data_IF_829856905188
#
_entry.id   IF_829856905188
#
_cell.length_a   1.000
_cell.length_b   1.000
_cell.length_c   1.000
_cell.angle_alpha   90.00
_cell.angle_beta   90.00
_cell.angle_gamma   90.00
#
_symmetry.space_group_name_H-M   'P 1'
#
loop_
_entity.id
_entity.type
_entity.pdbx_description
1 polymer ?
#
# COMPACT_ATOMS: atom_id res chain seq x y z
N UNK A 1 -9.16 -13.86 5.54
CA UNK A 1 -7.88 -13.65 5.61
C UNK A 1 -8.15 -12.34 5.20
N UNK A 2 -8.05 -11.66 6.51
CA UNK A 2 -7.87 -10.03 6.57
C UNK A 2 -7.09 -9.26 5.66
N UNK A 3 -7.49 -7.87 5.48
CA UNK A 3 -5.48 -6.86 4.47
C UNK A 3 -4.33 -7.21 5.30
N UNK A 4 -4.52 -7.13 6.65
CA UNK A 4 -3.33 -6.87 7.61
C UNK A 4 -2.67 -8.40 7.44
N UNK A 5 -3.45 -9.39 7.57
CA UNK A 5 -3.30 -10.41 7.89
C UNK A 5 -2.14 -11.19 6.05
N UNK A 6 -2.93 -11.03 4.92
CA UNK A 6 -2.34 -10.86 3.60
C UNK A 6 -1.16 -10.28 3.22
N UNK A 7 -1.14 -8.90 4.05
CA UNK A 7 -0.26 -7.97 4.16
C UNK A 7 0.81 -8.57 5.00
N UNK A 8 0.82 -9.00 6.10
CA UNK A 8 2.21 -9.88 6.82
C UNK A 8 2.44 -11.18 6.30
N UNK A 9 1.82 -11.82 5.48
CA UNK A 9 2.41 -12.91 4.90
C UNK A 9 3.35 -12.44 3.77
N UNK A 10 2.46 -11.40 2.80
CA UNK A 10 3.95 -10.76 1.90
C UNK A 10 4.93 -10.33 2.46
N UNK A 11 5.09 -9.67 3.66
CA UNK A 11 6.30 -8.92 3.85
C UNK A 11 7.22 -10.04 4.78
N UNK A 12 6.45 -11.55 5.21
CA UNK A 12 7.20 -12.02 5.77
C UNK A 12 7.53 -12.48 4.80
N UNK A 13 7.43 -12.95 3.51
CA UNK A 13 7.85 -13.51 2.16
C UNK A 13 9.49 -12.72 1.62
N UNK A 14 8.70 -10.87 1.97
CA UNK A 14 10.23 -10.28 1.72
C UNK A 14 10.96 -10.73 2.42
N UNK A 15 11.00 -10.64 3.62
CA UNK A 15 11.82 -10.98 4.79
C UNK A 15 12.70 -12.77 4.57
N UNK A 16 12.28 -13.34 3.39
CA UNK A 16 12.18 -14.43 3.17
C UNK A 16 13.38 -14.74 2.34
N UNK A 17 12.72 -13.41 1.29
CA UNK A 17 14.39 -13.21 0.23
C UNK A 17 15.64 -12.48 0.89
N UNK A 18 15.41 -11.84 2.25
CA UNK A 18 16.74 -11.09 2.86
C UNK A 18 17.40 -12.14 3.28
N UNK A 19 16.73 -13.21 4.05
CA UNK A 19 17.27 -14.57 4.60
C UNK A 19 18.29 -15.54 3.61
N UNK A 20 17.65 -15.41 2.54
CA UNK A 20 18.12 -16.56 1.68
C UNK A 20 18.75 -15.47 0.73
N UNK A 21 19.09 -14.65 0.26
CA UNK A 21 19.88 -13.62 0.07
C UNK A 21 21.51 -13.95 1.44
N UNK A 22 21.24 -13.95 2.31
CA UNK A 22 22.12 -14.11 3.46
C UNK A 22 22.77 -15.28 2.98
N UNK A 23 21.94 -16.14 2.96
CA UNK A 23 22.67 -18.12 3.20
C UNK A 23 23.54 -18.14 1.70
N UNK A 24 22.53 -17.69 0.63
CA UNK A 24 23.34 -17.58 -0.66
C UNK A 24 24.69 -16.84 -0.89
N UNK A 25 25.10 -15.59 -0.33
CA UNK A 25 26.10 -15.18 0.31
C UNK A 25 27.09 -14.52 1.40
N UNK A 26 27.33 -15.52 2.29
CA UNK A 26 27.66 -15.16 3.49
C UNK A 26 29.14 -14.03 3.93
N UNK A 27 30.03 -14.23 2.62
CA UNK A 27 31.03 -13.48 2.41
C UNK A 27 31.69 -13.62 0.99
N UNK A 28 32.02 -11.57 0.35
CA UNK A 28 32.18 -11.06 -0.43
C UNK A 28 31.43 -10.57 -1.21
N UNK A 29 31.97 -9.57 -2.03
CA UNK A 29 30.61 -9.04 -2.96
C UNK A 29 29.61 -10.21 -3.68
N UNK A 30 28.22 -10.03 -3.64
CA UNK A 30 27.65 -10.95 -4.48
C UNK A 30 27.71 -11.03 -5.66
N UNK A 31 27.38 -11.91 -6.14
CA UNK A 31 27.32 -11.97 -7.66
C UNK A 31 26.32 -11.44 -7.92
N UNK A 32 25.83 -10.35 -9.35
CA UNK A 32 25.12 -9.35 -10.03
C UNK A 32 23.64 -10.16 -9.47
N UNK A 33 23.46 -11.28 -9.67
CA UNK A 33 22.22 -11.90 -9.91
C UNK A 33 21.79 -12.70 -8.86
N UNK A 34 22.82 -12.40 -7.78
CA UNK A 34 21.65 -12.60 -6.10
C UNK A 34 21.63 -11.04 -5.79
N UNK A 35 21.87 -9.96 -6.15
CA UNK A 35 21.26 -8.42 -5.54
C UNK A 35 19.60 -8.56 -6.14
N UNK A 36 19.75 -9.28 -7.50
CA UNK A 36 18.06 -9.25 -7.28
C UNK A 36 17.19 -10.05 -6.88
N UNK A 37 17.91 -11.11 -5.59
CA UNK A 37 16.67 -11.17 -4.84
C UNK A 37 16.74 -10.24 -3.59
N UNK A 38 17.45 -9.30 -3.69
CA UNK A 38 17.03 -8.18 -2.50
C UNK A 38 16.26 -6.99 -3.68
N UNK A 39 16.28 -7.18 -4.97
CA UNK A 39 15.53 -6.13 -5.24
C UNK A 39 14.16 -6.67 -5.44
N UNK A 40 13.76 -7.97 -5.59
CA UNK A 40 12.20 -9.25 -5.14
C UNK A 40 11.79 -8.30 -4.21
N UNK A 41 12.75 -8.51 -2.60
CA UNK A 41 12.53 -8.13 -1.48
C UNK A 41 11.84 -6.74 -1.71
N UNK A 42 12.33 -5.89 -2.00
CA UNK A 42 12.02 -4.28 -2.40
C UNK A 42 10.33 -4.44 -2.79
N UNK A 43 10.17 -4.91 -3.44
CA UNK A 43 9.20 -5.12 -5.07
C UNK A 43 7.81 -5.57 -4.13
N UNK A 44 8.15 -6.83 -3.29
CA UNK A 44 7.53 -7.61 -2.61
C UNK A 44 7.05 -6.73 -1.45
N UNK A 45 7.66 -5.83 -0.45
CA UNK A 45 7.41 -4.89 0.56
C UNK A 45 6.25 -3.80 -0.36
N UNK A 46 6.79 -3.40 -1.02
CA UNK A 46 5.73 -2.02 -1.91
C UNK A 46 4.57 -2.98 -2.38
N UNK A 47 4.53 -4.00 -3.38
CA UNK A 47 3.55 -4.50 -3.45
C UNK A 47 2.70 -5.05 -2.36
N UNK A 48 3.34 -5.14 -1.10
CA UNK A 48 2.24 -5.52 -0.03
C UNK A 48 1.50 -4.83 0.44
N UNK A 49 2.01 -3.38 0.55
CA UNK A 49 1.59 -1.90 1.00
C UNK A 49 0.22 -1.77 0.31
N UNK A 50 0.55 -1.82 -1.51
CA UNK A 50 -0.39 -1.39 -2.61
C UNK A 50 -1.45 -2.55 -2.22
N UNK A 51 -1.60 -3.53 -2.42
CA UNK A 51 -2.61 -4.27 -2.00
C UNK A 51 -3.12 -4.78 -0.51
N UNK A 52 -2.81 -4.16 0.38
CA UNK A 52 -3.08 -3.80 1.44
C UNK A 52 -4.06 -2.62 1.35
N UNK A 53 -4.20 -1.61 0.95
CA UNK A 53 -4.85 -0.33 0.82
C UNK A 53 -6.21 -0.48 0.03
N UNK A 54 -5.69 -1.07 -1.36
CA UNK A 54 -7.12 -2.00 -2.02
C UNK A 54 -7.92 -2.86 -1.09
N UNK A 55 -7.63 -3.45 -0.25
CA UNK A 55 -8.07 -4.59 0.11
C UNK A 55 -8.93 -4.00 1.61
N UNK A 56 -8.10 -2.92 2.13
CA UNK A 56 -8.67 -2.22 3.44
C UNK A 56 -9.42 -1.52 3.25
N UNK A 57 -9.53 -0.71 2.22
CA UNK A 57 -10.41 0.06 1.61
C UNK A 57 -12.07 -0.71 1.92
N UNK A 58 -11.70 -1.23 0.86
CA UNK A 58 -12.80 -2.12 0.46
C UNK A 58 -13.17 -3.33 1.68
N UNK A 59 -12.73 -3.39 2.36
CA UNK A 59 -13.31 -4.14 3.94
C UNK A 59 -14.03 -3.29 4.99
N UNK A 60 -13.45 -1.85 4.78
CA UNK A 60 -13.75 -0.82 5.87
C UNK A 60 -14.97 -0.05 4.82
N UNK A 61 -15.51 -0.07 3.66
CA UNK A 61 -16.37 1.06 3.07
C UNK A 61 -17.97 0.36 3.90
N UNK A 62 -17.73 -0.89 3.89
CA UNK A 62 -19.46 -1.64 4.78
C UNK A 62 -19.37 -1.45 6.30
N UNK A 63 -18.23 -1.16 7.19
CA UNK A 63 -18.07 -0.73 8.61
C UNK A 63 -18.86 0.54 8.16
N UNK A 64 -18.11 1.42 7.90
CA UNK A 64 -18.22 2.68 7.98
C UNK A 64 -19.29 3.68 7.47
N UNK A 65 -20.04 2.62 6.39
CA UNK A 65 -21.09 3.06 5.72
C UNK A 65 -22.71 3.09 6.87
N UNK A 66 -22.24 1.55 7.56
CA UNK A 66 -23.27 1.40 8.69
C UNK A 66 -23.14 2.17 9.69
N UNK A 67 -21.99 2.33 10.26
CA UNK A 67 -21.32 3.14 11.48
C UNK A 67 -22.41 4.24 11.54
N UNK A 68 -22.47 4.93 10.06
CA UNK A 68 -22.85 6.44 9.96
C UNK A 68 -24.18 5.86 9.38
N UNK A 69 -25.40 5.29 9.53
CA UNK A 69 -26.26 4.89 8.70
C UNK A 69 -26.53 5.74 7.40
N UNK A 70 -25.92 5.34 6.46
CA UNK A 70 -25.61 6.11 5.40
C UNK A 70 -25.71 7.18 5.17
N UNK A 71 -25.28 8.73 6.39
CA UNK A 71 -25.33 9.65 6.36
C UNK A 71 -24.39 10.45 6.53
N UNK A 72 -24.09 11.79 6.05
CA UNK A 72 -22.63 12.43 6.29
C UNK A 72 -20.93 11.65 5.98
N UNK A 73 -21.47 10.72 4.48
CA UNK A 73 -20.54 9.63 4.30
C UNK A 73 -19.16 10.68 4.04
N UNK A 74 -17.79 10.35 3.39
CA UNK A 74 -17.12 10.95 3.19
C UNK A 74 -16.92 11.59 1.58
N UNK A 75 -17.39 12.71 1.25
CA UNK A 75 -17.47 13.47 0.01
C UNK A 75 -16.77 12.58 -1.37
N UNK A 76 -15.57 11.90 -1.16
CA UNK A 76 -15.06 11.09 -1.55
C UNK A 76 -15.60 9.47 -1.84
N UNK A 77 -16.06 9.40 -1.00
CA UNK A 77 -17.16 7.99 -1.40
C UNK A 77 -18.09 8.29 -2.07
N UNK A 78 -18.97 8.94 -1.66
CA UNK A 78 -20.10 9.40 -2.69
C UNK A 78 -19.91 9.49 -4.10
N UNK A 79 -18.82 10.12 -4.29
CA UNK A 79 -18.43 10.81 -5.34
C UNK A 79 -17.74 9.36 -6.54
N UNK A 80 -16.77 8.45 -5.65
CA UNK A 80 -16.56 7.15 -5.95
C UNK A 80 -17.81 6.13 -6.68
N UNK A 81 -18.82 6.21 -5.77
CA UNK A 81 -20.09 5.48 -6.23
C UNK A 81 -20.49 5.95 -6.83
N UNK A 82 -20.86 7.58 -7.29
CA UNK A 82 -21.66 7.77 -8.43
C UNK A 82 -20.69 7.72 -9.69
N UNK A 83 -19.31 7.51 -9.28
CA UNK A 83 -18.62 7.49 -11.01
C UNK A 83 -19.02 5.81 -11.24
N UNK A 84 -19.05 5.08 -10.51
CA UNK A 84 -19.19 3.69 -10.81
C UNK A 84 -20.68 2.73 -10.88
N UNK A 85 -21.49 3.65 -10.87
CA UNK A 85 -23.20 3.30 -10.93
C UNK A 85 -23.61 4.34 -11.62
N UNK A 86 -25.06 3.89 -11.97
CA UNK A 86 -26.25 4.43 -12.18
C UNK A 86 -27.35 5.05 -11.29
N UNK A 87 -27.97 5.99 -11.15
CA UNK A 87 -29.44 5.78 -9.95
C UNK A 87 -30.56 5.13 -10.40
N UNK A 88 -30.48 4.14 -11.07
CA UNK A 88 -31.53 2.85 -11.70
C UNK A 88 -31.07 1.81 -10.74
N UNK A 89 -29.55 1.25 -11.07
CA UNK A 89 -28.75 0.38 -10.30
C UNK A 89 -28.85 0.78 -9.09
N UNK A 90 -28.58 1.95 -8.39
CA UNK A 90 -28.36 2.26 -7.21
C UNK A 90 -29.96 1.48 -6.38
N UNK A 91 -31.13 1.87 -6.58
CA UNK A 91 -32.78 1.31 -6.55
C UNK A 91 -32.72 0.01 -6.57
N UNK A 92 -32.14 -0.53 -7.69
CA UNK A 92 -32.02 -2.32 -7.73
C UNK A 92 -31.48 -2.77 -6.64
N UNK A 93 -30.22 -1.99 -6.51
CA UNK A 93 -28.99 -2.52 -5.14
C UNK A 93 -29.58 -2.51 -3.84
N UNK A 94 -30.81 -1.46 -3.83
CA UNK A 94 -31.18 -1.35 -1.94
C UNK A 94 -32.06 -2.86 -1.84
N UNK A 95 -32.59 -3.14 -3.58
CA UNK A 95 -33.89 -4.28 -3.16
C UNK A 95 -33.28 -5.41 -3.43
N UNK A 96 -31.85 -5.74 -3.93
CA UNK A 96 -30.75 -7.16 -3.84
C UNK A 96 -31.06 -6.97 -2.36
N UNK A 97 -30.54 -8.87 -2.37
CA UNK A 97 -29.44 -9.05 -0.85
C UNK A 97 -28.11 -8.86 -0.66
N UNK A 98 -27.68 -8.13 0.91
CA UNK A 98 -26.40 -7.46 0.85
C UNK A 98 -26.54 -6.32 0.30
N UNK A 99 -27.46 -5.27 0.09
CA UNK A 99 -27.26 -4.11 -0.70
C UNK A 99 -25.56 -3.17 -0.94
N UNK A 100 -24.83 -3.20 0.79
CA UNK A 100 -23.95 -2.72 1.35
C UNK A 100 -22.72 -3.45 0.75
N UNK A 101 -22.81 -4.90 0.17
CA UNK A 101 -21.75 -5.90 -0.42
C UNK A 101 -21.46 -5.19 -1.51
N UNK A 102 -23.02 -4.94 -2.56
CA UNK A 102 -22.61 -4.32 -3.54
C UNK A 102 -22.11 -3.20 -3.92
N UNK A 103 -22.15 -2.10 -2.92
CA UNK A 103 -21.57 -1.06 -2.76
C UNK A 103 -20.12 -0.52 -2.52
N UNK A 104 -19.77 -1.92 -1.38
CA UNK A 104 -18.07 -1.69 -1.52
C UNK A 104 -17.87 -2.57 -2.47
N UNK A 105 -18.70 -3.92 -3.38
CA UNK A 105 -17.81 -3.67 -5.22
C UNK A 105 -17.22 -2.72 -6.13
N UNK A 106 -19.01 -1.55 -5.84
CA UNK A 106 -18.42 -0.67 -6.62
C UNK A 106 -16.80 0.11 -6.79
N UNK A 107 -16.77 0.06 -4.93
CA UNK A 107 -15.24 0.86 -4.74
C UNK A 107 -14.42 0.23 -4.95
N UNK A 108 -14.30 -0.96 -4.59
CA UNK A 108 -13.19 -2.02 -5.04
C UNK A 108 -12.70 -2.13 -6.41
N UNK A 109 -13.79 -1.87 -7.36
CA UNK A 109 -13.81 -1.81 -8.94
C UNK A 109 -13.21 -0.48 -9.26
N UNK A 110 -13.53 0.68 -8.37
CA UNK A 110 -12.69 1.75 -9.11
C UNK A 110 -11.84 1.67 -8.34
N UNK A 111 -11.55 1.23 -7.96
CA UNK A 111 -9.80 1.01 -7.38
C UNK A 111 -9.01 0.52 -8.19
N UNK A 112 -9.54 -0.64 -8.67
CA UNK A 112 -8.51 -1.76 -8.96
C UNK A 112 -7.22 -2.00 -10.12
N UNK A 113 -7.61 -0.78 -10.86
CA UNK A 113 -6.92 -0.28 -12.01
C UNK A 113 -5.61 0.70 -11.64
N UNK A 114 -5.65 0.88 -10.62
CA UNK A 114 -4.61 2.25 -9.67
C UNK A 114 -3.75 1.82 -8.75
N UNK A 115 -2.71 1.72 -9.20
CA UNK A 115 -1.68 1.29 -8.03
C UNK A 115 -1.91 2.32 -6.62
N UNK A 116 -2.13 1.73 -5.31
CA UNK A 116 -2.00 2.97 -4.00
C UNK A 116 -0.71 2.80 -3.92
N UNK A 117 0.41 2.89 -3.93
CA UNK A 117 2.04 3.05 -3.68
C UNK A 117 2.38 4.30 -3.19
N UNK A 118 1.87 5.34 -3.93
CA UNK A 118 2.76 6.82 -3.98
C UNK A 118 2.33 7.55 -3.39
N UNK A 119 2.54 8.31 -2.26
CA UNK A 119 1.87 9.42 -1.07
C UNK A 119 1.09 9.85 -1.17
N UNK A 120 0.65 10.63 -2.60
CA UNK A 120 -0.31 11.16 -2.98
C UNK A 120 -1.69 10.07 -3.38
N UNK A 121 -1.69 9.39 -3.92
CA UNK A 121 -2.53 7.77 -4.48
C UNK A 121 -2.58 7.49 -3.26
N UNK A 122 -2.00 7.33 -2.24
CA UNK A 122 -2.31 7.11 -0.84
C UNK A 122 -2.96 7.99 -0.22
N UNK A 123 -2.81 9.14 -0.28
CA UNK A 123 -3.79 10.17 0.70
C UNK A 123 -5.05 9.85 -0.38
N UNK A 124 -5.44 9.93 -1.29
CA UNK A 124 -6.79 10.27 -2.21
C UNK A 124 -7.20 9.20 -1.83
N UNK A 125 -6.76 7.49 -1.92
CA UNK A 125 -7.46 6.69 -1.10
C UNK A 125 -8.02 6.40 -0.26
N UNK A 126 -7.15 6.99 1.11
CA UNK A 126 -7.53 7.48 2.16
C UNK A 126 -8.91 8.25 2.66
N UNK A 127 -9.12 8.79 1.76
CA UNK A 127 -10.48 10.27 1.72
C UNK A 127 -11.48 9.17 1.34
N UNK A 128 -11.31 8.21 0.78
CA UNK A 128 -12.65 7.12 0.92
C UNK A 128 -13.56 6.99 2.10
N UNK A 129 -12.33 6.15 2.63
CA UNK A 129 -13.06 6.11 4.52
C UNK A 129 -13.14 7.54 5.27
N UNK A 130 -12.56 8.83 4.87
CA UNK A 130 -12.65 10.11 5.28
C UNK A 130 -11.29 10.08 6.72
N UNK A 131 -9.93 9.35 6.41
CA UNK A 131 -9.06 9.41 7.18
C UNK A 131 -8.20 10.19 6.47
N UNK A 132 -8.51 11.35 6.49
CA UNK A 132 -7.45 12.52 5.51
C UNK A 132 -6.19 12.51 6.91
N UNK A 133 -6.47 12.46 7.75
CA UNK A 133 -5.53 12.33 9.13
C UNK A 133 -4.70 11.12 9.73
N UNK A 134 -4.68 10.22 8.51
CA UNK A 134 -3.66 9.27 8.46
C UNK A 134 -2.62 8.84 8.81
N UNK A 135 -1.98 10.22 7.77
CA UNK A 135 -0.55 10.27 8.26
C UNK A 135 -0.01 10.83 9.01
N UNK A 136 -0.57 12.07 9.85
CA UNK A 136 -0.79 12.85 11.02
C UNK A 136 -0.65 11.66 12.19
N UNK A 137 -1.68 10.85 11.78
CA UNK A 137 -1.62 9.89 13.25
C UNK A 137 -0.40 8.73 12.74
N UNK A 138 -0.35 8.10 11.86
CA UNK A 138 0.57 7.46 11.31
C UNK A 138 1.77 8.09 11.99
N UNK A 139 2.47 9.08 11.80
CA UNK A 139 3.66 9.99 12.12
C UNK A 139 3.68 9.72 13.82
N UNK A 140 2.59 10.17 14.02
CA UNK A 140 2.33 10.34 15.74
C UNK A 140 3.22 9.05 16.13
N UNK A 141 2.72 8.16 15.77
CA UNK A 141 2.88 6.56 16.57
C UNK A 141 3.94 5.94 16.23
N UNK A 142 4.66 6.54 15.29
CA UNK A 142 6.12 6.54 14.89
C UNK A 142 7.37 7.47 15.46
N UNK A 143 6.83 8.33 16.01
CA UNK A 143 7.06 9.32 16.62
C UNK A 143 8.25 10.34 16.02
N UNK A 144 7.46 10.76 14.45
CA UNK A 144 8.36 11.32 13.38
C UNK A 144 6.88 12.64 12.96
N UNK A 145 7.82 13.21 11.98
CA UNK A 145 6.98 14.32 11.59
C UNK A 145 6.22 13.79 10.37
N UNK A 146 4.88 14.20 9.68
CA UNK A 146 3.99 13.78 8.81
C UNK A 146 5.22 14.41 7.52
N UNK A 147 5.57 15.11 7.37
CA UNK A 147 6.80 15.44 6.37
C UNK A 147 7.93 14.46 6.46
N UNK A 148 8.29 14.23 7.33
CA UNK A 148 9.25 12.84 7.67
C UNK A 148 8.84 11.40 7.08
N UNK A 149 7.87 11.27 7.28
CA UNK A 149 7.06 9.74 7.20
C UNK A 149 7.04 9.72 6.04
N UNK A 150 6.39 10.80 5.01
CA UNK A 150 6.06 10.58 3.49
C UNK A 150 7.59 10.27 2.80
N UNK A 151 8.73 11.26 3.48
CA UNK A 151 9.96 11.14 2.97
C UNK A 151 10.76 9.85 2.99
N UNK A 152 10.30 9.47 4.01
CA UNK A 152 10.79 7.94 4.22
C UNK A 152 9.94 6.45 3.48
N UNK A 153 8.55 6.63 3.49
CA UNK A 153 8.07 6.12 2.24
C UNK A 153 8.02 6.10 1.03
N UNK A 154 8.53 7.41 0.30
CA UNK A 154 8.46 7.60 -0.98
C UNK A 154 9.90 7.09 -2.17
N UNK A 155 10.92 7.05 -1.26
CA UNK A 155 12.08 6.78 -1.81
C UNK A 155 11.67 4.93 -2.03
N UNK A 156 11.39 4.28 -1.62
CA UNK A 156 10.95 2.82 -1.91
C UNK A 156 10.05 2.49 -3.02
N UNK A 157 8.99 3.51 -3.25
CA UNK A 157 8.73 3.28 -3.65
C UNK A 157 8.85 3.55 -5.27
N UNK A 158 9.50 4.61 -5.33
CA UNK A 158 10.09 5.34 -6.40
C UNK A 158 11.65 3.99 -6.80
N UNK A 159 11.63 3.67 -5.88
CA UNK A 159 13.05 2.49 -6.03
C UNK A 159 12.36 0.90 -6.79
N UNK A 160 10.95 0.82 -6.25
CA UNK A 160 10.11 -0.05 -6.89
C UNK A 160 9.86 -0.30 -8.36
N UNK A 161 9.31 1.60 -8.78
CA UNK A 161 9.09 1.53 -9.77
C UNK A 161 10.48 1.81 -11.01
N UNK A 162 11.62 1.93 -10.33
CA UNK A 162 12.98 1.88 -10.93
C UNK A 162 13.07 0.35 -11.17
N UNK A 163 13.02 -0.48 -10.33
CA UNK A 163 13.19 -2.09 -10.64
C UNK A 163 12.59 -2.77 -11.09
N UNK A 164 11.22 -2.07 -11.35
CA UNK A 164 10.13 -3.09 -12.88
C UNK A 164 10.20 -2.62 -13.73
N UNK A 165 10.26 -1.04 -13.85
CA UNK A 165 9.95 -0.47 -15.28
C UNK A 165 11.23 0.17 -16.01
N UNK A 166 12.40 0.32 -15.32
CA UNK A 166 13.59 1.28 -15.62
C UNK A 166 14.75 0.02 -15.78
N UNK A 167 14.45 -1.28 -15.30
CA UNK A 167 15.64 -2.55 -14.89
C UNK A 167 16.64 -1.55 -13.96
N UNK A 168 16.24 -0.83 -12.35
CA UNK A 168 16.90 -0.84 -11.73
C UNK A 168 18.20 -0.07 -12.52
N UNK A 169 18.06 0.85 -13.58
CA UNK A 169 19.59 1.29 -14.04
C UNK A 169 20.09 2.42 -13.43
N UNK A 170 21.28 2.76 -13.45
CA UNK A 170 21.83 4.14 -13.18
C UNK A 170 21.31 5.45 -14.35
N UNK A 171 21.16 6.53 -13.31
CA UNK A 171 20.77 7.45 -14.21
C UNK A 171 21.90 8.60 -15.30
N UNK A 172 23.14 8.10 -14.65
CA UNK A 172 24.00 9.49 -15.01
C UNK A 172 24.60 9.11 -16.51
N UNK A 173 25.52 9.76 -17.00
CA UNK A 173 25.94 9.80 -17.97
C UNK A 173 26.93 8.65 -17.76
N UNK A 174 27.57 8.43 -16.96
CA UNK A 174 28.71 7.27 -16.23
C UNK A 174 28.08 5.66 -16.25
N UNK A 175 27.09 5.91 -15.60
CA UNK A 175 26.51 4.72 -14.78
C UNK A 175 25.12 4.52 -15.71
N UNK A 176 24.76 4.69 -16.79
CA UNK A 176 23.17 5.07 -17.26
C UNK A 176 22.91 3.03 -17.22
N UNK A 177 23.78 2.19 -17.91
CA UNK A 177 23.73 0.68 -18.03
C UNK A 177 24.01 0.14 -16.90
N UNK A 178 24.90 0.33 -16.01
CA UNK A 178 25.02 -0.01 -14.61
C UNK A 178 24.05 -0.54 -13.64
N UNK A 179 23.75 -1.46 -13.28
CA UNK A 179 22.77 -1.79 -12.12
C UNK A 179 23.15 -0.78 -10.81
N UNK A 180 22.29 -0.16 -10.59
CA UNK A 180 21.84 0.53 -9.45
C UNK A 180 22.61 -0.45 -8.20
N UNK A 181 23.71 0.07 -6.67
CA UNK A 181 23.33 -1.06 -5.62
C UNK A 181 22.42 -0.85 -4.75
N UNK A 182 22.68 -2.61 -4.74
CA UNK A 182 21.56 -2.75 -3.35
C UNK A 182 22.14 -3.17 -2.47
N UNK A 183 21.70 -3.45 -0.78
CA UNK A 183 22.29 -3.90 -0.01
C UNK A 183 21.46 -4.19 1.32
N UNK A 184 21.64 -5.16 2.13
CA UNK A 184 21.40 -5.89 2.95
C UNK A 184 20.23 -5.34 3.74
N UNK A 185 21.42 -4.30 4.53
CA UNK A 185 20.76 -3.11 5.20
C UNK A 185 19.56 -2.16 4.49
N UNK A 186 20.23 -1.58 3.12
CA UNK A 186 19.11 -0.84 2.75
C UNK A 186 17.60 -1.55 2.32
N UNK A 187 17.53 -3.17 2.43
CA UNK A 187 16.64 -3.99 1.97
C UNK A 187 15.79 -3.93 2.86
N UNK A 188 16.47 -4.28 4.37
CA UNK A 188 15.94 -4.74 5.34
C UNK A 188 14.80 -3.23 6.18
N UNK A 189 15.88 -2.55 5.81
CA UNK A 189 15.50 -0.58 6.25
C UNK A 189 13.94 -0.46 5.18
N UNK A 190 14.19 -1.03 4.44
CA UNK A 190 12.90 -0.88 2.94
C UNK A 190 11.85 -1.31 3.79
N UNK A 191 11.88 -3.16 4.31
CA UNK A 191 11.04 -4.04 4.67
C UNK A 191 10.16 -2.96 5.87
N UNK A 192 11.16 -2.97 6.63
CA UNK A 192 10.51 -2.86 8.46
C UNK A 192 9.87 -1.26 8.45
N UNK A 193 10.66 -0.41 7.37
CA UNK A 193 9.61 1.28 7.30
C UNK A 193 8.31 0.90 6.87
N UNK A 194 8.08 0.45 5.64
CA UNK A 194 6.87 0.13 4.84
C UNK A 194 5.95 -0.70 5.66
N UNK A 195 6.48 -1.79 6.73
CA UNK A 195 5.74 -2.50 7.25
C UNK A 195 5.39 -1.68 8.61
N UNK A 196 6.04 -1.09 9.09
CA UNK A 196 5.67 0.47 10.24
C UNK A 196 4.73 0.93 10.06
N UNK A 197 4.96 1.50 8.86
CA UNK A 197 4.05 2.59 8.34
C UNK A 197 2.45 2.15 8.03
N UNK A 198 2.50 1.15 7.32
CA UNK A 198 1.61 0.34 7.23
C UNK A 198 0.23 -0.34 8.56
N UNK A 199 0.93 -0.64 9.50
CA UNK A 199 0.87 -1.00 10.85
C UNK A 199 -0.19 -0.03 11.65
N UNK A 200 0.92 1.39 11.31
CA UNK A 200 0.38 2.52 11.87
C UNK A 200 -0.85 3.02 11.53
N UNK A 201 -0.95 3.10 10.05
CA UNK A 201 -2.14 3.35 9.37
C UNK A 201 -3.23 2.49 9.82
N UNK A 202 -3.10 1.16 9.89
CA UNK A 202 -4.18 -0.04 10.01
C UNK A 202 -4.66 0.30 11.59
N UNK A 203 -3.88 0.43 12.28
CA UNK A 203 -4.25 0.75 13.59
C UNK A 203 -5.23 1.84 13.74
N UNK A 204 -4.72 3.05 13.00
CA UNK A 204 -5.41 4.16 13.09
C UNK A 204 -6.88 3.80 12.00
N UNK A 205 -6.96 2.99 11.32
CA UNK A 205 -7.98 3.02 10.17
C UNK A 205 -9.00 2.08 11.48
N UNK A 206 -8.22 0.99 12.00
CA UNK A 206 -9.38 0.46 12.90
C UNK A 206 -10.11 1.30 13.99
N UNK A 207 -8.70 2.15 14.71
CA UNK A 207 -10.13 2.91 15.68
C UNK A 207 -10.66 4.30 14.93
N UNK A 208 -10.73 4.31 13.87
CA UNK A 208 -11.42 5.27 13.68
C UNK A 208 -13.04 4.20 12.66
N UNK A 209 -13.16 3.22 12.76
CA UNK A 209 -13.61 2.46 11.88
C UNK A 209 -13.42 0.93 12.21
N UNK A 210 -14.42 0.35 12.90
CA UNK A 210 -14.25 -0.64 13.80
C UNK A 210 -14.67 -2.15 12.60
#
# INVERSE_FOLDING_TARGET
MTAKEAFGATINRARGLIALHQELCPIGAPRQEYADILRAAVVFAVSAMDAYFHDKIGEKVVPLVRMKAGRNLPGKLVETIRAGTTHDRLIEIMLEERPLAHVATIVRRSLADATIQNVGKIDNALKVLGCEDAWFHAAKTLGTSRKKIKKIVQPYVDRRHDIVHEGDLGKGKKNKHSLKRITRPYTATAVDRIENFVQAVDGFIDSKIP
#
